data_IF_234299211213
#
_entry.id   IF_234299211213
#
_cell.length_a   1.000
_cell.length_b   1.000
_cell.length_c   1.000
_cell.angle_alpha   90.00
_cell.angle_beta   90.00
_cell.angle_gamma   90.00
#
_symmetry.space_group_name_H-M   'P 1'
#
loop_
_entity.id
_entity.type
_entity.pdbx_description
1 polymer ?
#
# COMPACT_ATOMS: atom_id res chain seq x y z
N UNK A 1 -22.81 -64.48 -4.13
CA UNK A 1 -21.72 -63.16 -4.91
C UNK A 1 -21.36 -62.61 -4.03
N UNK A 2 -20.07 -62.45 -3.58
CA UNK A 2 -19.41 -61.20 -2.52
C UNK A 2 -18.87 -60.38 -3.54
N UNK A 3 -19.23 -59.56 -3.25
CA UNK A 3 -18.17 -58.27 -4.24
C UNK A 3 -17.12 -58.12 -3.39
N UNK A 4 -16.12 -58.25 -4.32
CA UNK A 4 -14.57 -58.14 -3.80
C UNK A 4 -14.51 -56.60 -4.37
N UNK A 5 -15.00 -55.79 -2.67
CA UNK A 5 -14.37 -54.34 -2.53
C UNK A 5 -13.06 -53.86 -2.96
N UNK A 6 -12.57 -53.45 -3.62
CA UNK A 6 -11.18 -53.09 -3.98
C UNK A 6 -10.54 -52.22 -2.98
N UNK A 7 -9.76 -52.56 -1.83
CA UNK A 7 -9.58 -51.71 -0.54
C UNK A 7 -9.28 -49.89 -1.14
N UNK A 8 -8.17 -49.94 -2.18
CA UNK A 8 -8.55 -48.85 -2.88
C UNK A 8 -9.05 -48.05 -3.06
N UNK A 9 -10.75 -48.17 -3.58
CA UNK A 9 -11.58 -47.41 -3.81
C UNK A 9 -12.07 -47.30 -2.20
N UNK A 10 -12.22 -47.86 -1.05
CA UNK A 10 -12.60 -47.37 0.09
C UNK A 10 -11.53 -46.62 0.20
N UNK A 11 -10.34 -46.51 0.53
CA UNK A 11 -9.02 -45.55 0.58
C UNK A 11 -9.00 -44.44 -0.04
N UNK A 12 -9.63 -44.25 -1.33
CA UNK A 12 -10.26 -42.60 -2.24
C UNK A 12 -10.91 -42.36 -1.76
N UNK A 13 -12.30 -42.98 -1.04
CA UNK A 13 -13.52 -42.66 -0.70
C UNK A 13 -13.21 -41.83 1.00
N UNK A 14 -12.55 -42.29 1.44
CA UNK A 14 -11.95 -42.23 2.59
C UNK A 14 -10.84 -40.20 2.78
N UNK A 15 -9.81 -40.57 1.67
CA UNK A 15 -9.01 -39.62 1.37
C UNK A 15 -9.97 -38.22 0.71
N UNK A 16 -11.19 -38.43 -0.06
CA UNK A 16 -11.83 -37.28 -0.60
C UNK A 16 -12.70 -36.50 0.62
N UNK A 17 -13.30 -37.25 1.33
CA UNK A 17 -14.05 -37.12 2.28
C UNK A 17 -13.33 -36.66 3.65
N UNK A 18 -12.43 -36.51 3.58
CA UNK A 18 -11.42 -35.79 4.62
C UNK A 18 -11.15 -34.41 4.48
N UNK A 19 -11.16 -34.12 3.06
CA UNK A 19 -10.73 -32.77 2.34
C UNK A 19 -12.26 -31.34 2.05
N UNK A 20 -13.28 -32.13 2.94
CA UNK A 20 -15.27 -31.13 2.75
C UNK A 20 -15.37 -30.69 3.67
N UNK A 21 -14.20 -30.76 4.79
CA UNK A 21 -14.22 -30.09 6.42
C UNK A 21 -13.71 -29.13 6.72
N UNK A 22 -13.48 -28.25 5.84
CA UNK A 22 -13.06 -26.45 6.35
C UNK A 22 -14.37 -25.73 5.82
N UNK A 23 -15.06 -25.49 7.17
CA UNK A 23 -16.56 -24.98 6.90
C UNK A 23 -16.00 -23.52 7.54
N UNK A 24 -16.31 -22.55 6.77
CA UNK A 24 -16.68 -21.34 7.42
C UNK A 24 -16.94 -21.06 9.06
N UNK A 25 -16.42 -20.64 10.05
CA UNK A 25 -16.81 -20.14 11.10
C UNK A 25 -16.82 -18.62 11.12
N UNK A 26 -17.83 -17.73 10.50
CA UNK A 26 -17.86 -16.48 10.23
C UNK A 26 -18.99 -16.17 11.19
N UNK A 27 -19.14 -15.37 12.23
CA UNK A 27 -19.98 -14.99 12.96
C UNK A 27 -19.57 -14.25 14.35
N UNK A 28 -18.64 -13.44 14.18
CA UNK A 28 -18.53 -12.64 15.62
C UNK A 28 -18.94 -11.13 15.65
N UNK A 29 -19.88 -10.80 16.48
CA UNK A 29 -20.85 -10.14 16.77
C UNK A 29 -20.08 -8.91 16.93
N UNK A 30 -20.18 -8.18 16.43
CA UNK A 30 -19.45 -6.29 16.16
C UNK A 30 -19.71 -6.22 17.52
N UNK A 31 -19.13 -6.64 18.90
CA UNK A 31 -19.88 -5.67 20.69
C UNK A 31 -18.64 -5.01 20.49
N UNK A 32 -19.05 -3.25 20.35
CA UNK A 32 -18.01 -2.52 21.01
C UNK A 32 -17.31 -2.30 21.97
N UNK A 33 -16.12 -2.77 22.58
CA UNK A 33 -15.79 -2.79 23.56
C UNK A 33 -15.25 -1.28 24.45
N UNK A 34 -15.62 -1.44 25.57
CA UNK A 34 -15.34 -0.40 26.50
C UNK A 34 -13.71 0.05 26.36
N UNK A 35 -13.18 1.13 26.33
CA UNK A 35 -12.37 2.04 26.02
C UNK A 35 -11.51 1.52 27.74
N UNK A 36 -10.34 0.22 27.57
CA UNK A 36 -9.29 0.37 28.49
C UNK A 36 -8.26 0.73 28.25
N UNK A 37 -8.23 1.55 29.32
CA UNK A 37 -6.33 2.38 29.23
C UNK A 37 -5.31 1.32 30.04
N UNK A 38 -5.11 1.05 29.12
CA UNK A 38 -3.44 0.22 29.31
C UNK A 38 -3.35 -1.14 28.10
N UNK A 39 -3.65 -1.35 27.18
CA UNK A 39 -3.78 -2.57 26.33
C UNK A 39 -3.20 -1.51 24.94
N UNK A 40 -2.04 -1.66 24.29
CA UNK A 40 -1.49 -1.03 23.11
C UNK A 40 -2.38 -2.05 22.35
N UNK A 41 -3.55 -1.69 21.78
CA UNK A 41 -4.42 -1.34 20.60
C UNK A 41 -3.23 -1.08 19.58
N UNK A 42 -2.78 -1.68 18.52
CA UNK A 42 -2.29 -1.25 17.79
C UNK A 42 -3.28 -1.04 16.47
N UNK A 43 -3.70 0.70 16.80
CA UNK A 43 -3.87 1.31 16.24
C UNK A 43 -3.32 1.48 14.71
N UNK A 44 -3.70 0.01 13.65
CA UNK A 44 -2.72 0.42 12.00
C UNK A 44 -4.24 1.87 11.90
N UNK A 45 -3.03 2.82 12.08
CA UNK A 45 -3.84 4.61 11.55
C UNK A 45 -3.54 4.55 10.18
N UNK A 46 -4.80 5.17 9.75
CA UNK A 46 -4.13 5.21 8.13
C UNK A 46 -2.82 5.98 8.32
N UNK A 47 -2.19 5.46 7.17
CA UNK A 47 -0.47 5.43 7.40
C UNK A 47 -0.35 7.30 6.54
N UNK A 48 0.77 8.05 6.98
CA UNK A 48 0.45 9.19 6.39
C UNK A 48 1.09 8.91 4.55
N UNK A 49 -0.08 9.62 3.72
CA UNK A 49 0.19 9.93 2.85
C UNK A 49 1.76 10.08 2.43
N UNK A 50 2.20 11.41 2.65
CA UNK A 50 3.68 11.56 2.65
C UNK A 50 4.61 10.41 2.33
N UNK A 51 4.73 10.19 3.79
CA UNK A 51 5.49 8.78 4.19
C UNK A 51 5.11 7.89 3.67
N UNK A 52 3.90 7.20 3.37
CA UNK A 52 3.68 6.16 2.44
C UNK A 52 4.14 6.18 1.33
N UNK A 53 3.87 6.97 0.69
CA UNK A 53 4.86 7.39 -0.97
C UNK A 53 6.32 7.13 -1.02
N UNK A 54 6.75 8.31 0.04
CA UNK A 54 7.95 7.67 0.14
C UNK A 54 8.66 6.58 0.07
N UNK A 55 7.99 5.50 1.45
CA UNK A 55 8.44 4.37 1.16
C UNK A 55 8.02 3.50 0.18
N UNK A 56 6.72 3.41 -0.52
CA UNK A 56 6.55 2.54 -1.22
C UNK A 56 6.90 2.76 -2.88
N UNK A 57 7.39 4.23 -2.92
CA UNK A 57 8.70 4.91 -4.18
C UNK A 57 10.03 3.45 -3.91
N UNK A 58 10.04 2.46 -2.61
CA UNK A 58 11.39 2.02 -2.42
C UNK A 58 12.49 3.25 -1.71
N UNK A 59 12.33 4.52 -1.44
CA UNK A 59 12.77 5.31 -0.77
C UNK A 59 13.29 5.01 0.81
N UNK A 60 14.70 5.60 1.25
CA UNK A 60 14.20 5.32 2.79
C UNK A 60 13.47 6.61 3.39
N UNK A 61 13.01 6.60 4.51
CA UNK A 61 12.05 7.70 5.71
C UNK A 61 13.02 7.58 6.86
N UNK A 62 13.61 8.84 6.89
CA UNK A 62 13.99 9.08 8.13
C UNK A 62 12.71 10.19 9.11
N UNK A 63 12.77 9.40 10.37
CA UNK A 63 12.50 10.69 11.16
C UNK A 63 12.79 11.58 11.73
N UNK A 64 12.67 12.87 11.80
CA UNK A 64 13.87 13.92 12.54
C UNK A 64 13.13 14.58 13.69
N UNK A 65 13.49 14.83 14.52
CA UNK A 65 13.39 15.80 15.58
C UNK A 65 14.12 17.50 15.37
N UNK A 66 12.86 18.04 15.08
CA UNK A 66 12.60 19.64 15.17
C UNK A 66 12.21 20.33 16.45
N UNK A 67 12.55 22.05 16.45
CA UNK A 67 11.84 22.25 17.28
C UNK A 67 10.45 22.60 16.86
N UNK A 68 9.91 21.88 15.59
CA UNK A 68 8.58 22.25 15.30
C UNK A 68 7.74 20.47 15.64
N UNK A 69 8.72 19.99 16.33
CA UNK A 69 7.74 18.11 16.27
C UNK A 69 8.81 17.50 15.49
N UNK A 70 8.60 16.64 14.56
CA UNK A 70 8.95 15.33 13.91
C UNK A 70 8.58 15.29 12.79
N UNK A 71 9.96 15.49 11.94
CA UNK A 71 9.52 15.98 10.19
C UNK A 71 9.72 14.05 10.08
N UNK A 72 9.39 14.06 8.29
CA UNK A 72 9.64 12.68 7.75
C UNK A 72 11.05 13.34 6.43
N UNK A 73 11.52 12.61 6.37
CA UNK A 73 12.55 13.04 5.29
C UNK A 73 12.77 11.90 4.49
N UNK A 74 12.67 12.18 3.63
CA UNK A 74 12.65 10.88 2.08
C UNK A 74 13.90 11.25 1.60
N UNK A 75 15.17 10.02 2.02
CA UNK A 75 16.33 9.81 1.11
C UNK A 75 16.40 9.08 0.21
N UNK A 76 16.50 9.56 -1.20
CA UNK A 76 16.65 8.83 -2.31
C UNK A 76 18.26 8.29 -2.98
N UNK A 77 17.97 7.24 -3.47
CA UNK A 77 19.44 6.41 -3.79
C UNK A 77 20.45 7.09 -3.93
N UNK A 78 20.64 7.97 -4.81
CA UNK A 78 22.10 8.80 -4.56
C UNK A 78 22.21 9.56 -3.10
N UNK A 79 21.62 10.07 -2.03
CA UNK A 79 21.86 10.27 -1.12
C UNK A 79 21.43 11.72 -1.19
N UNK A 80 20.12 12.11 -1.96
CA UNK A 80 19.29 13.47 -1.51
C UNK A 80 18.43 12.96 -0.83
N UNK A 81 17.87 14.05 -0.06
CA UNK A 81 17.50 14.42 0.90
C UNK A 81 15.98 15.22 0.57
N UNK A 82 14.84 15.00 0.74
CA UNK A 82 13.98 15.74 0.88
C UNK A 82 13.26 15.78 1.98
N UNK A 83 12.05 17.04 2.86
CA UNK A 83 10.86 16.21 3.36
C UNK A 83 9.57 16.05 2.50
N UNK A 84 9.19 14.74 3.53
CA UNK A 84 8.61 13.94 2.57
C UNK A 84 6.96 14.56 1.94
N UNK A 85 6.53 15.30 2.38
CA UNK A 85 5.50 16.30 1.89
C UNK A 85 5.64 17.11 0.67
N UNK A 86 7.36 17.61 0.63
CA UNK A 86 8.05 18.12 -0.17
C UNK A 86 7.98 17.29 -0.93
N UNK A 87 8.29 16.29 -1.10
CA UNK A 87 8.48 14.91 -1.96
C UNK A 87 7.04 14.55 -2.31
N UNK A 88 6.17 14.71 -1.93
CA UNK A 88 4.80 14.28 -2.12
C UNK A 88 3.88 14.85 -3.28
N UNK A 89 4.19 16.40 -2.87
CA UNK A 89 4.13 17.84 -3.50
C UNK A 89 4.40 18.22 -4.76
N UNK A 90 5.69 17.48 -5.28
CA UNK A 90 6.43 17.57 -6.07
C UNK A 90 7.46 18.68 -6.53
N UNK A 91 7.76 19.52 -5.17
CA UNK A 91 8.39 20.44 -4.66
C UNK A 91 10.03 20.63 -4.96
N UNK A 92 10.33 19.12 -4.80
CA UNK A 92 11.51 19.03 -4.29
C UNK A 92 12.16 17.13 -4.83
N UNK A 93 13.39 17.06 -5.41
CA UNK A 93 13.92 15.44 -5.79
C UNK A 93 13.24 14.89 -6.64
N UNK A 94 12.70 16.24 -7.98
CA UNK A 94 11.81 15.48 -8.99
C UNK A 94 11.67 14.40 -9.64
N UNK A 95 13.15 14.26 -10.01
CA UNK A 95 13.61 13.24 -10.97
C UNK A 95 13.02 12.01 -10.37
N UNK A 96 13.60 11.79 -8.85
CA UNK A 96 12.52 10.74 -8.31
C UNK A 96 11.21 10.46 -7.57
N UNK A 97 10.31 11.81 -8.01
CA UNK A 97 8.56 11.30 -8.32
C UNK A 97 8.37 9.99 -9.25
N UNK A 98 7.12 9.74 -8.67
CA UNK A 98 6.86 8.58 -9.81
C UNK A 98 6.41 8.92 -11.04
N UNK A 99 5.62 10.16 -11.56
CA UNK A 99 5.66 10.57 -12.72
C UNK A 99 6.87 10.53 -13.59
N UNK A 100 7.61 11.29 -13.16
CA UNK A 100 9.22 11.55 -13.77
C UNK A 100 9.89 9.94 -14.35
N UNK A 101 10.21 9.24 -13.19
CA UNK A 101 10.56 7.81 -13.29
C UNK A 101 9.80 7.18 -14.14
N UNK A 102 8.15 7.24 -14.67
CA UNK A 102 7.48 7.08 -15.51
C UNK A 102 8.11 7.70 -17.17
N UNK A 103 8.50 8.68 -17.04
CA UNK A 103 9.12 9.44 -18.01
C UNK A 103 8.11 10.52 -18.54
N UNK A 104 7.55 11.34 -17.61
CA UNK A 104 5.98 11.87 -18.00
C UNK A 104 6.82 13.09 -17.55
N UNK A 105 6.08 14.11 -17.02
CA UNK A 105 6.83 15.81 -16.54
C UNK A 105 5.97 16.12 -15.82
N UNK A 106 6.29 16.43 -14.40
CA UNK A 106 5.68 17.02 -12.90
C UNK A 106 5.71 18.50 -13.05
N UNK A 107 4.80 18.71 -12.16
CA UNK A 107 4.59 20.65 -11.74
C UNK A 107 3.79 20.60 -10.70
N UNK A 108 4.02 21.27 -9.67
CA UNK A 108 2.74 21.67 -8.77
C UNK A 108 1.75 21.84 -8.76
N UNK A 109 0.17 21.44 -8.24
CA UNK A 109 -0.51 21.40 -8.15
C UNK A 109 -1.42 22.16 -6.45
N UNK A 110 -2.57 22.59 -6.98
CA UNK A 110 -3.70 23.75 -5.73
C UNK A 110 -3.26 22.20 -4.83
N UNK A 111 -3.76 21.23 -5.13
CA UNK A 111 -4.04 19.69 -3.80
C UNK A 111 -2.77 18.85 -4.35
N UNK A 112 -1.38 18.65 -4.60
CA UNK A 112 -0.84 18.55 -4.63
C UNK A 112 0.17 18.03 -6.12
N UNK A 113 0.98 16.96 -6.34
CA UNK A 113 1.79 17.48 -7.64
C UNK A 113 0.98 16.74 -8.96
N UNK A 114 1.26 17.39 -10.38
CA UNK A 114 0.35 17.16 -11.55
C UNK A 114 1.43 16.76 -12.42
N UNK A 115 1.57 15.53 -12.83
CA UNK A 115 1.70 14.49 -13.79
C UNK A 115 0.90 15.01 -14.89
N UNK A 116 1.81 15.46 -16.39
CA UNK A 116 1.36 15.61 -17.48
C UNK A 116 1.84 14.79 -18.46
N UNK A 117 1.21 14.24 -19.40
CA UNK A 117 1.62 12.63 -20.40
C UNK A 117 1.58 13.55 -21.59
N UNK A 118 2.43 12.68 -22.45
CA UNK A 118 3.28 12.87 -23.56
C UNK A 118 1.69 13.84 -24.75
N UNK A 119 0.50 13.25 -24.63
CA UNK A 119 -0.56 14.18 -25.19
C UNK A 119 -0.80 15.34 -24.75
N UNK A 120 -0.52 15.86 -23.16
CA UNK A 120 -0.96 16.85 -23.02
C UNK A 120 -1.87 16.44 -22.22
N UNK A 121 -2.44 15.31 -21.64
CA UNK A 121 -3.54 15.07 -20.46
C UNK A 121 -2.91 14.96 -19.21
N UNK A 122 -3.85 15.22 -18.27
CA UNK A 122 -3.11 15.69 -17.02
C UNK A 122 -3.89 14.72 -16.10
N UNK A 123 -3.23 14.20 -14.36
CA UNK A 123 -3.27 13.55 -13.61
C UNK A 123 -2.56 13.87 -12.62
N UNK A 124 -3.87 13.95 -11.12
CA UNK A 124 -3.12 14.12 -9.88
C UNK A 124 -1.74 13.03 -10.03
N UNK A 125 -0.33 13.31 -9.28
CA UNK A 125 0.82 12.36 -9.25
C UNK A 125 -0.03 10.94 -8.42
N UNK A 126 -0.54 10.96 -7.09
CA UNK A 126 -1.01 10.42 -6.24
C UNK A 126 -1.73 9.52 -6.53
N UNK A 127 -3.30 9.72 -7.82
CA UNK A 127 -3.98 9.07 -8.42
C UNK A 127 -2.75 8.25 -9.18
N UNK A 128 -2.32 9.07 -10.10
CA UNK A 128 -1.44 7.90 -11.17
C UNK A 128 -0.77 7.08 -10.55
N UNK A 129 0.18 7.54 -9.08
CA UNK A 129 0.72 6.53 -8.14
C UNK A 129 -0.35 5.42 -7.86
N UNK A 130 -1.10 5.59 -7.46
CA UNK A 130 -1.97 4.08 -6.98
C UNK A 130 -2.98 3.47 -7.97
N UNK A 131 -2.65 4.56 -9.20
CA UNK A 131 -3.20 3.58 -10.28
C UNK A 131 -4.98 3.62 -10.38
N UNK A 132 -5.39 4.83 -9.93
CA UNK A 132 -6.59 5.57 -10.22
C UNK A 132 -6.89 5.67 -11.34
N UNK A 133 -5.77 6.55 -12.05
CA UNK A 133 -5.60 7.78 -12.91
C UNK A 133 -4.60 6.61 -14.13
N UNK A 134 -4.66 6.77 -14.96
CA UNK A 134 -3.22 6.27 -16.32
C UNK A 134 -3.56 7.11 -17.72
N UNK A 135 -2.15 6.68 -17.87
CA UNK A 135 -1.53 7.70 -19.18
C UNK A 135 -2.34 6.78 -20.44
N UNK A 136 -3.00 7.90 -21.44
CA UNK A 136 -3.44 7.71 -22.85
C UNK A 136 -2.45 6.32 -22.89
N UNK A 137 -3.33 4.97 -23.43
CA UNK A 137 -2.81 4.24 -24.26
C UNK A 137 -2.25 4.55 -26.10
#
# INVERSE_FOLDING_TARGET
MVRKTRPYLIITLILIGVFVLSGCKGGEEIVPTPFIEGEEDAFIGVPNPASFYCQEMGYELELRDTDGGTEGICVMPNGAECEEWEFLAGSCSIEWTYCQRQGFNIREGEDGAICTFNDGSTCPEYEFFIGECEPPG
#
